data_IF_458448596792
#
_entry.id   IF_458448596792
#
_cell.length_a   1.000
_cell.length_b   1.000
_cell.length_c   1.000
_cell.angle_alpha   90.00
_cell.angle_beta   90.00
_cell.angle_gamma   90.00
#
_symmetry.space_group_name_H-M   'P 1'
#
loop_
_entity.id
_entity.type
_entity.pdbx_description
1 polymer ?
#
# COMPACT_ATOMS: atom_id res chain seq x y z
N UNK A 1 6.13 7.53 11.63
CA UNK A 1 5.07 6.41 11.85
C UNK A 1 4.67 6.42 10.51
N UNK A 2 4.48 7.23 9.27
CA UNK A 2 4.04 6.97 8.18
C UNK A 2 4.88 6.17 7.17
N UNK A 3 5.87 6.03 7.39
CA UNK A 3 7.11 4.84 6.93
C UNK A 3 6.63 3.35 7.25
N UNK A 4 6.65 3.28 8.45
CA UNK A 4 6.03 2.07 8.96
C UNK A 4 4.84 1.23 8.49
N UNK A 5 3.88 2.38 7.74
CA UNK A 5 2.53 1.82 7.61
C UNK A 5 2.73 1.81 6.05
N UNK A 6 3.37 2.31 5.38
CA UNK A 6 3.80 2.02 3.93
C UNK A 6 4.01 0.79 3.69
N UNK A 7 4.32 0.17 2.50
CA UNK A 7 4.12 -1.79 2.14
C UNK A 7 4.78 -1.53 1.26
N UNK A 8 6.08 -1.82 0.72
CA UNK A 8 6.52 -1.82 -1.05
C UNK A 8 5.85 -2.96 -1.19
N UNK A 9 5.67 -4.16 -0.80
CA UNK A 9 4.81 -5.57 -1.20
C UNK A 9 3.94 -4.96 -1.95
N UNK A 10 2.49 -4.05 -1.34
CA UNK A 10 1.57 -3.91 -1.84
C UNK A 10 1.99 -2.77 -2.40
N UNK A 11 2.65 -1.93 -2.31
CA UNK A 11 2.78 -0.81 -3.45
C UNK A 11 3.61 -1.26 -5.39
N UNK A 12 4.35 -2.45 -4.66
CA UNK A 12 4.12 -3.18 -6.25
C UNK A 12 3.08 -3.99 -7.20
N UNK A 13 2.32 -4.55 -6.00
CA UNK A 13 1.09 -4.52 -7.05
C UNK A 13 0.30 -3.92 -7.41
N UNK A 14 0.30 -2.50 -7.17
CA UNK A 14 -0.46 -1.39 -7.80
C UNK A 14 0.59 -1.20 -8.64
N UNK A 15 1.37 -0.95 -8.45
CA UNK A 15 2.79 -0.78 -10.07
C UNK A 15 2.61 -1.69 -10.82
N UNK A 16 1.88 -2.60 -11.15
CA UNK A 16 1.65 -4.14 -11.55
C UNK A 16 0.22 -3.45 -12.49
N UNK A 17 -0.45 -2.56 -12.03
CA UNK A 17 -1.58 -1.74 -13.11
C UNK A 17 -1.04 -1.21 -13.74
N UNK A 18 0.00 -0.64 -14.11
CA UNK A 18 0.62 0.12 -14.69
C UNK A 18 1.25 -0.65 -15.89
N UNK A 19 1.52 0.26 -17.34
CA UNK A 19 2.26 -0.21 -18.07
C UNK A 19 3.69 -0.81 -17.83
N UNK A 20 4.49 -1.81 -18.87
CA UNK A 20 5.78 -2.26 -18.53
C UNK A 20 6.63 -1.26 -17.88
N UNK A 21 6.77 -0.11 -18.92
CA UNK A 21 7.69 0.76 -19.17
C UNK A 21 7.76 1.91 -17.97
N UNK A 22 6.27 2.18 -17.71
CA UNK A 22 6.35 3.28 -16.45
C UNK A 22 6.81 2.57 -15.50
N UNK A 23 6.02 1.25 -14.65
CA UNK A 23 6.50 0.41 -13.93
C UNK A 23 7.94 0.13 -13.48
N UNK A 24 8.76 0.03 -14.67
CA UNK A 24 10.15 -0.43 -15.11
C UNK A 24 10.88 1.04 -14.43
N UNK A 25 10.29 1.55 -14.94
CA UNK A 25 11.12 3.04 -14.61
C UNK A 25 11.12 3.75 -13.08
N UNK A 26 9.41 3.63 -12.79
CA UNK A 26 9.30 4.45 -11.64
C UNK A 26 9.21 3.92 -10.06
N UNK A 27 8.63 2.53 -10.69
CA UNK A 27 8.70 1.95 -8.39
C UNK A 27 9.60 1.67 -8.29
N UNK A 28 10.94 1.12 -9.15
CA UNK A 28 12.42 0.92 -8.39
C UNK A 28 13.05 2.13 -7.70
N UNK A 29 12.38 3.04 -8.62
CA UNK A 29 13.02 4.86 -7.43
C UNK A 29 12.33 4.94 -6.37
N UNK A 30 11.19 4.58 -6.76
CA UNK A 30 10.34 4.99 -5.15
C UNK A 30 11.22 4.10 -4.18
N UNK A 31 10.69 2.58 -4.49
CA UNK A 31 11.62 1.30 -3.44
C UNK A 31 13.00 1.67 -3.30
N UNK A 32 13.85 2.70 -3.83
CA UNK A 32 15.35 2.63 -3.18
C UNK A 32 15.13 3.87 -2.23
N UNK A 33 14.63 4.90 -2.63
CA UNK A 33 14.45 5.97 -1.76
C UNK A 33 13.67 5.86 -0.64
N UNK A 34 12.75 4.37 -0.34
CA UNK A 34 11.90 4.13 0.29
C UNK A 34 13.42 3.79 1.37
N UNK A 35 13.57 2.49 1.07
CA UNK A 35 14.59 1.95 1.36
C UNK A 35 16.21 2.48 1.73
N UNK A 36 16.68 3.72 1.31
CA UNK A 36 17.47 5.09 1.70
C UNK A 36 16.87 5.61 2.87
N UNK A 37 15.78 6.40 2.93
CA UNK A 37 15.18 6.93 3.99
C UNK A 37 14.82 6.22 5.16
N UNK A 38 14.66 4.74 5.23
CA UNK A 38 14.57 3.77 6.19
C UNK A 38 16.13 3.53 7.08
N UNK A 39 16.75 3.40 6.27
CA UNK A 39 18.41 3.08 6.17
C UNK A 39 18.64 4.12 7.34
N UNK A 40 18.86 5.52 6.92
CA UNK A 40 18.83 6.96 7.31
C UNK A 40 18.58 6.94 8.59
N UNK A 41 17.44 6.90 8.66
CA UNK A 41 16.30 6.86 9.96
C UNK A 41 16.58 5.95 11.09
N UNK A 42 16.83 5.12 10.88
CA UNK A 42 17.41 4.24 11.99
C UNK A 42 18.83 4.10 12.27
N UNK A 43 19.71 4.82 11.39
CA UNK A 43 20.80 5.30 11.62
C UNK A 43 21.30 6.45 12.61
N UNK A 44 20.41 7.47 12.40
CA UNK A 44 20.15 8.89 13.19
C UNK A 44 19.45 8.45 14.39
N UNK A 45 18.62 7.98 14.88
CA UNK A 45 18.03 7.27 15.76
C UNK A 45 18.45 6.32 16.59
N UNK A 46 19.56 5.14 16.04
CA UNK A 46 19.93 4.10 17.01
C UNK A 46 19.02 2.89 16.88
N UNK A 47 18.06 2.98 16.39
CA UNK A 47 16.80 1.95 16.55
C UNK A 47 17.20 0.85 15.67
N UNK A 48 17.10 -0.44 15.78
CA UNK A 48 16.86 -1.94 15.00
C UNK A 48 15.66 -1.58 14.02
N UNK A 49 14.38 -1.36 14.50
CA UNK A 49 13.52 -1.14 13.86
C UNK A 49 12.74 -0.02 13.83
N UNK A 50 12.01 0.27 13.24
CA UNK A 50 10.79 1.04 12.82
C UNK A 50 10.21 1.46 14.68
N UNK A 51 10.00 2.48 14.38
CA UNK A 51 8.65 2.63 16.03
C UNK A 51 9.50 1.86 17.31
N UNK A 52 10.81 2.01 17.49
CA UNK A 52 11.48 1.07 18.69
C UNK A 52 11.02 1.92 20.00
N UNK A 53 10.68 2.76 19.62
CA UNK A 53 10.59 3.64 20.61
C UNK A 53 8.67 3.86 21.01
N UNK A 54 8.38 3.25 20.05
CA UNK A 54 6.46 3.22 20.38
C UNK A 54 6.04 1.72 20.07
N UNK A 55 6.80 0.86 20.83
CA UNK A 55 6.64 -0.77 20.81
C UNK A 55 5.06 -0.86 20.51
N UNK A 56 3.60 0.05 21.46
CA UNK A 56 2.39 -0.87 21.29
C UNK A 56 2.05 0.13 19.89
N UNK A 57 2.61 0.87 19.18
CA UNK A 57 2.33 0.89 18.56
C UNK A 57 2.50 0.31 16.74
N UNK A 58 3.67 -0.02 16.97
CA UNK A 58 4.32 -1.47 16.00
C UNK A 58 3.50 -2.83 16.07
N UNK A 59 3.23 -3.42 16.87
CA UNK A 59 1.97 -4.20 17.55
C UNK A 59 0.60 -3.94 16.87
N UNK A 60 0.33 -2.33 16.77
CA UNK A 60 -1.09 -2.38 16.92
C UNK A 60 -1.09 -2.35 15.10
N UNK A 61 -0.13 -1.76 14.36
CA UNK A 61 0.18 -1.75 13.57
C UNK A 61 0.02 -3.74 12.46
N UNK A 62 0.82 -3.94 13.02
CA UNK A 62 1.22 -5.45 12.89
C UNK A 62 -0.06 -6.11 12.70
N UNK A 63 -0.96 -5.89 13.70
CA UNK A 63 -2.26 -7.12 14.51
C UNK A 63 -3.13 -6.63 13.39
N UNK A 64 -3.47 -4.93 12.98
CA UNK A 64 -3.72 -4.67 11.63
C UNK A 64 -3.56 -5.34 10.50
N UNK A 65 -2.44 -5.03 9.70
CA UNK A 65 -2.06 -5.33 8.63
C UNK A 65 -2.64 -6.57 8.09
N UNK A 66 -3.31 -7.74 8.49
CA UNK A 66 -3.61 -8.90 8.23
C UNK A 66 -5.04 -8.83 7.89
N UNK A 67 -5.57 -8.01 8.38
CA UNK A 67 -7.37 -6.92 7.73
C UNK A 67 -6.81 -6.61 6.12
N UNK A 68 -5.63 -5.47 6.53
CA UNK A 68 -5.72 -4.48 4.98
C UNK A 68 -5.12 -5.19 4.08
N UNK A 69 -4.25 -6.45 4.15
CA UNK A 69 -3.58 -6.47 3.27
C UNK A 69 -4.85 -7.28 2.09
N UNK A 70 -5.72 -8.30 2.76
CA UNK A 70 -6.43 -8.92 1.86
C UNK A 70 -7.56 -7.73 0.89
N UNK A 71 -7.65 -6.33 1.43
CA UNK A 71 -8.40 -5.57 0.52
C UNK A 71 -7.81 -4.92 -0.21
N UNK A 72 -6.19 -5.02 -0.59
CA UNK A 72 -5.23 -4.32 -1.08
C UNK A 72 -5.33 -5.49 -2.35
N UNK A 73 -5.13 -6.34 -2.00
CA UNK A 73 -5.57 -7.78 -3.14
C UNK A 73 -6.37 -7.68 -3.83
N UNK A 74 -7.70 -7.67 -3.34
CA UNK A 74 -9.13 -7.23 -3.76
C UNK A 74 -8.97 -5.89 -5.14
N UNK A 75 -8.86 -5.01 -4.14
CA UNK A 75 -8.96 -3.89 -4.90
C UNK A 75 -7.80 -3.59 -6.43
N UNK A 76 -6.95 -4.05 -5.98
CA UNK A 76 -5.81 -4.79 -7.24
C UNK A 76 -6.15 -5.57 -8.43
N UNK A 77 -6.92 -6.21 -7.77
CA UNK A 77 -7.86 -7.51 -8.61
C UNK A 77 -9.43 -6.71 -9.39
N UNK A 78 -9.77 -5.93 -8.68
CA UNK A 78 -11.10 -5.11 -9.52
C UNK A 78 -10.29 -4.28 -10.20
N UNK A 79 -9.68 -3.08 -9.57
CA UNK A 79 -9.05 -2.70 -10.58
C UNK A 79 -8.24 -3.22 -12.12
N UNK A 80 -7.76 -4.10 -11.73
CA UNK A 80 -7.17 -4.77 -13.40
C UNK A 80 -8.32 -5.26 -13.95
N UNK A 81 -9.77 -5.75 -13.58
CA UNK A 81 -10.82 -6.12 -13.46
C UNK A 81 -11.58 -4.77 -14.86
N UNK A 82 -11.80 -3.65 -13.60
CA UNK A 82 -12.60 -2.53 -14.46
C UNK A 82 -11.43 -2.01 -15.55
N UNK A 83 -10.48 -2.01 -15.85
CA UNK A 83 -9.67 -1.58 -16.82
C UNK A 83 -9.47 -2.58 -18.59
N UNK A 84 -10.26 -3.51 -18.04
CA UNK A 84 -10.52 -4.44 -19.34
C UNK A 84 -11.72 -4.68 -19.89
N UNK A 85 -12.53 -4.37 -19.11
CA UNK A 85 -14.52 -4.64 -18.97
C UNK A 85 -14.39 -3.55 -19.77
N UNK A 86 -15.17 -4.10 -20.96
CA UNK A 86 -16.13 -3.09 -22.03
C UNK A 86 -17.00 -3.16 -22.06
N UNK A 87 -17.57 -3.62 -20.54
CA UNK A 87 -19.52 -3.85 -20.20
C UNK A 87 -19.40 -2.28 -18.87
N UNK A 88 -20.33 -1.39 -19.87
CA UNK A 88 -20.41 -0.37 -19.07
C UNK A 88 -21.21 -0.64 -17.65
N UNK A 89 -22.31 -1.60 -17.30
CA UNK A 89 -22.81 -1.97 -16.44
C UNK A 89 -22.19 -2.60 -15.10
N UNK A 90 -21.05 -3.49 -15.88
CA UNK A 90 -20.17 -3.80 -15.09
C UNK A 90 -19.11 -3.22 -14.40
N UNK A 91 -18.63 -2.19 -15.09
CA UNK A 91 -18.02 -1.06 -14.62
C UNK A 91 -18.15 -0.40 -13.90
N UNK A 92 -19.80 -0.03 -13.25
CA UNK A 92 -20.55 0.55 -12.61
C UNK A 92 -20.49 -0.62 -11.05
N UNK A 93 -20.71 -1.68 -11.14
CA UNK A 93 -20.68 -2.42 -10.03
C UNK A 93 -19.18 -2.42 -9.10
N UNK A 94 -18.00 -2.71 -10.43
CA UNK A 94 -17.01 -2.65 -9.93
C UNK A 94 -16.31 -1.27 -9.35
N UNK A 95 -16.40 -0.59 -9.76
CA UNK A 95 -16.51 0.72 -9.40
C UNK A 95 -16.78 1.22 -7.98
N UNK A 96 -18.37 0.46 -7.28
CA UNK A 96 -18.82 0.47 -6.26
C UNK A 96 -18.47 0.00 -5.21
N UNK A 97 -17.90 -1.45 -5.69
CA UNK A 97 -16.92 -2.36 -4.92
C UNK A 97 -15.51 -1.97 -4.36
N UNK A 98 -14.93 -1.32 -5.79
CA UNK A 98 -13.71 -0.64 -5.48
C UNK A 98 -13.50 0.91 -4.51
N UNK A 99 -15.17 2.03 -4.43
CA UNK A 99 -15.04 2.64 -3.91
C UNK A 99 -15.09 1.93 -2.19
N UNK A 100 -15.91 0.80 -1.87
CA UNK A 100 -15.92 -0.35 -0.77
C UNK A 100 -14.62 -0.04 -0.16
N UNK A 101 -13.38 -0.66 -0.59
CA UNK A 101 -11.88 -1.38 -0.62
C UNK A 101 -11.58 0.22 -0.49
N UNK A 102 -11.66 1.19 -0.61
CA UNK A 102 -11.13 2.38 -0.99
C UNK A 102 -11.51 3.08 0.97
N UNK A 103 -12.79 2.37 1.12
CA UNK A 103 -13.19 3.58 2.79
C UNK A 103 -12.68 2.25 3.68
N UNK A 104 -12.56 0.94 3.18
CA UNK A 104 -11.80 -0.23 4.18
C UNK A 104 -10.05 0.05 4.53
N UNK A 105 -9.80 0.41 3.66
CA UNK A 105 -8.11 0.38 3.32
C UNK A 105 -8.23 1.78 4.09
N UNK A 106 -8.47 2.61 3.90
CA UNK A 106 -8.61 4.20 4.68
C UNK A 106 -9.12 4.22 6.11
N UNK A 107 -9.55 3.49 6.51
CA UNK A 107 -10.06 3.05 7.77
C UNK A 107 -8.86 2.25 8.66
N UNK A 108 -8.38 1.38 8.14
CA UNK A 108 -7.09 0.45 8.30
C UNK A 108 -6.14 1.45 8.82
N UNK A 109 -5.87 2.10 7.59
CA UNK A 109 -4.74 3.08 7.65
C UNK A 109 -4.50 4.20 8.92
N UNK A 110 -5.65 4.81 8.96
CA UNK A 110 -5.96 5.53 9.99
C UNK A 110 -5.20 6.93 9.60
N UNK A 111 -4.52 7.83 10.65
CA UNK A 111 -3.19 8.79 10.14
C UNK A 111 -2.23 8.55 9.11
N UNK A 112 -2.36 8.81 8.10
CA UNK A 112 -1.46 8.84 7.20
C UNK A 112 -0.33 10.06 7.15
N UNK A 113 -0.68 10.79 7.16
CA UNK A 113 0.26 12.85 6.94
C UNK A 113 -0.58 13.41 8.46
#
# INVERSE_FOLDING_TARGET
MSLRKADMHIARLYAGLADEATRQDIFPRISAEYEITERALLHITGHDQLLDNERWLQTAIRLRNPYVDPMNYIQVALLRRLRHTGDPDEAEALRSVILLSVNGIAAGLRNTG
#
